data_IF_265509406890
#
_entry.id   IF_265509406890
#
_cell.length_a   1.000
_cell.length_b   1.000
_cell.length_c   1.000
_cell.angle_alpha   90.00
_cell.angle_beta   90.00
_cell.angle_gamma   90.00
#
_symmetry.space_group_name_H-M   'P 1'
#
loop_
_entity.id
_entity.type
_entity.pdbx_description
1 polymer ?
#
# COMPACT_ATOMS: atom_id res chain seq x y z
N UNK A 1 -29.87 -1.87 42.43
CA UNK A 1 -29.32 -1.78 43.62
C UNK A 1 -30.32 -1.74 44.56
N UNK A 2 -30.47 -2.12 45.65
CA UNK A 2 -31.60 -2.79 46.57
C UNK A 2 -31.16 -0.76 47.28
N UNK A 3 -31.65 0.31 47.32
CA UNK A 3 -31.24 1.31 47.83
C UNK A 3 -31.80 1.36 49.23
N UNK A 4 -31.23 0.83 50.38
CA UNK A 4 -31.36 0.82 52.11
C UNK A 4 -31.37 2.55 51.83
N UNK A 5 -32.93 2.99 52.06
CA UNK A 5 -33.06 4.46 53.12
C UNK A 5 -32.19 4.22 54.16
N UNK A 6 -31.78 5.84 54.17
CA UNK A 6 -31.50 6.03 56.34
C UNK A 6 -32.67 6.36 56.79
N UNK A 7 -32.86 5.72 57.29
CA UNK A 7 -33.90 5.24 58.41
C UNK A 7 -33.15 6.39 60.09
N UNK A 8 -33.81 7.82 59.76
CA UNK A 8 -33.66 9.03 60.21
C UNK A 8 -34.44 9.07 61.77
N UNK A 9 -35.32 8.44 62.04
CA UNK A 9 -36.26 7.41 63.01
C UNK A 9 -35.22 6.81 64.31
N UNK A 10 -34.85 5.81 63.47
CA UNK A 10 -34.41 5.06 64.06
C UNK A 10 -32.68 5.50 64.41
N UNK A 11 -32.24 6.22 63.78
CA UNK A 11 -30.78 7.04 64.09
C UNK A 11 -31.05 8.03 65.29
N UNK A 12 -31.80 8.68 65.31
CA UNK A 12 -32.38 9.68 66.53
C UNK A 12 -32.88 8.81 67.82
N UNK A 13 -33.42 8.07 67.49
CA UNK A 13 -33.76 7.13 68.60
C UNK A 13 -32.06 6.38 69.22
N UNK A 14 -31.35 5.98 68.67
CA UNK A 14 -30.24 5.40 68.94
C UNK A 14 -28.90 6.42 69.73
N UNK A 15 -29.34 8.24 69.26
CA UNK A 15 -29.02 9.13 69.83
C UNK A 15 -29.61 9.73 71.33
N UNK A 16 -30.38 9.56 71.35
CA UNK A 16 -31.36 9.30 72.65
C UNK A 16 -30.83 8.29 73.65
N UNK A 17 -30.83 7.20 73.02
CA UNK A 17 -30.41 6.51 73.91
C UNK A 17 -28.89 6.49 74.64
N UNK A 18 -28.32 6.86 73.58
CA UNK A 18 -26.60 7.52 74.08
C UNK A 18 -26.52 8.40 75.31
N UNK A 19 -27.56 9.16 75.39
CA UNK A 19 -27.78 10.71 76.39
C UNK A 19 -27.95 11.46 75.61
N UNK A 20 -27.82 11.62 74.41
CA UNK A 20 -28.06 12.74 73.56
C UNK A 20 -29.56 13.71 73.88
N UNK A 21 -29.56 14.80 74.55
CA UNK A 21 -30.78 15.42 74.19
C UNK A 21 -31.80 15.44 73.24
N UNK A 22 -32.95 15.18 73.14
CA UNK A 22 -33.83 14.62 72.33
C UNK A 22 -33.71 15.44 71.34
N UNK A 23 -33.99 17.26 70.67
CA UNK A 23 -33.60 17.95 70.39
C UNK A 23 -32.42 17.79 69.33
N UNK A 24 -31.39 17.51 70.01
CA UNK A 24 -29.67 17.61 69.86
C UNK A 24 -29.98 16.26 68.16
N UNK A 25 -30.38 14.90 69.11
CA UNK A 25 -30.38 13.80 68.19
C UNK A 25 -31.30 13.79 66.99
N UNK A 26 -32.59 14.99 67.31
CA UNK A 26 -33.90 14.99 66.24
C UNK A 26 -32.24 16.21 64.84
N UNK A 27 -32.10 16.80 65.36
CA UNK A 27 -31.08 17.34 64.05
C UNK A 27 -29.84 17.03 63.95
N UNK A 28 -29.20 16.03 64.56
CA UNK A 28 -28.56 15.62 64.23
C UNK A 28 -28.67 14.34 62.64
N UNK A 29 -29.90 13.97 63.27
CA UNK A 29 -30.69 12.64 62.31
C UNK A 29 -30.86 13.92 60.79
N UNK A 30 -31.60 14.54 61.13
CA UNK A 30 -32.28 15.55 59.91
C UNK A 30 -31.05 16.07 59.51
N UNK A 31 -29.60 16.42 59.74
CA UNK A 31 -28.44 17.24 59.07
C UNK A 31 -28.02 16.32 58.29
N UNK A 32 -27.49 14.81 58.99
CA UNK A 32 -27.28 13.87 57.47
C UNK A 32 -28.00 12.94 57.25
N UNK A 33 -29.36 13.13 57.48
CA UNK A 33 -30.15 12.37 56.36
C UNK A 33 -29.98 13.88 55.32
N UNK A 34 -30.22 15.01 55.05
CA UNK A 34 -29.81 15.76 54.13
C UNK A 34 -29.08 15.49 53.55
N UNK A 35 -27.37 15.26 54.32
CA UNK A 35 -26.02 15.25 53.63
C UNK A 35 -26.34 14.08 52.72
N UNK A 36 -26.52 12.92 53.35
CA UNK A 36 -26.54 11.52 52.44
C UNK A 36 -27.65 11.78 51.39
N UNK A 37 -28.85 12.03 51.33
CA UNK A 37 -29.98 12.23 50.01
C UNK A 37 -29.12 12.97 49.16
N UNK A 38 -28.24 14.51 49.28
CA UNK A 38 -27.83 14.75 48.64
C UNK A 38 -26.53 14.29 47.63
N UNK A 39 -25.69 13.72 48.72
CA UNK A 39 -24.57 12.71 48.18
C UNK A 39 -24.95 11.55 47.16
N UNK A 40 -26.54 10.94 47.60
CA UNK A 40 -27.01 9.80 46.83
C UNK A 40 -27.64 10.30 45.90
N UNK A 41 -27.62 11.45 45.73
CA UNK A 41 -28.50 12.20 44.34
C UNK A 41 -27.21 12.28 42.96
N UNK A 42 -26.19 13.00 43.83
CA UNK A 42 -25.18 12.98 43.33
C UNK A 42 -24.21 12.15 42.86
N UNK A 43 -24.48 10.69 43.22
CA UNK A 43 -23.75 9.08 43.32
C UNK A 43 -24.86 8.82 41.83
N UNK A 44 -26.18 8.89 42.07
CA UNK A 44 -26.89 8.33 41.16
C UNK A 44 -26.54 9.13 39.76
N UNK A 45 -26.69 10.65 39.88
CA UNK A 45 -26.38 11.28 38.29
C UNK A 45 -25.10 11.26 37.73
N UNK A 46 -23.46 10.72 38.49
CA UNK A 46 -22.80 10.71 38.17
C UNK A 46 -22.34 9.34 37.26
N UNK A 47 -23.34 8.11 38.09
CA UNK A 47 -23.15 6.47 37.70
C UNK A 47 -23.81 6.76 36.32
N UNK A 48 -25.38 7.56 36.20
CA UNK A 48 -26.16 7.88 34.76
C UNK A 48 -25.17 8.81 33.66
N UNK A 49 -24.50 9.14 34.41
CA UNK A 49 -23.27 10.21 33.36
C UNK A 49 -22.28 9.25 32.44
N UNK A 50 -21.59 8.17 33.28
CA UNK A 50 -20.83 7.15 33.49
C UNK A 50 -21.61 6.42 32.47
N UNK A 51 -22.61 6.01 32.56
CA UNK A 51 -23.03 5.08 31.64
C UNK A 51 -23.02 5.45 29.97
N UNK A 52 -23.71 7.11 29.89
CA UNK A 52 -23.89 7.29 29.23
C UNK A 52 -22.60 7.45 28.25
N UNK A 53 -21.16 8.31 28.87
CA UNK A 53 -20.13 8.08 28.78
C UNK A 53 -19.43 6.75 27.94
N UNK A 54 -19.79 6.26 28.65
CA UNK A 54 -19.40 4.57 28.15
C UNK A 54 -20.21 4.29 26.91
N UNK A 55 -21.18 4.17 26.65
CA UNK A 55 -22.28 3.98 25.55
C UNK A 55 -21.93 4.69 24.12
N UNK A 56 -21.38 6.01 24.63
CA UNK A 56 -20.58 6.98 24.10
C UNK A 56 -19.70 6.57 23.26
N UNK A 57 -18.65 6.31 23.65
CA UNK A 57 -17.09 5.61 23.66
C UNK A 57 -17.21 4.31 23.15
N UNK A 58 -18.61 3.15 23.47
CA UNK A 58 -18.33 2.09 22.67
C UNK A 58 -19.10 2.63 21.30
N UNK A 59 -19.86 3.66 21.11
CA UNK A 59 -20.22 3.76 19.39
C UNK A 59 -19.44 4.33 18.57
N UNK A 60 -18.45 5.48 19.15
CA UNK A 60 -17.35 5.77 18.82
C UNK A 60 -16.22 4.96 18.31
N UNK A 61 -16.01 3.81 19.30
CA UNK A 61 -14.79 2.51 19.29
C UNK A 61 -15.80 2.05 17.90
N UNK A 62 -16.91 1.74 17.55
CA UNK A 62 -17.67 0.97 16.79
C UNK A 62 -17.56 1.33 15.42
N UNK A 63 -17.71 2.70 15.38
CA UNK A 63 -17.73 3.37 14.50
C UNK A 63 -16.37 3.70 14.10
N UNK A 64 -15.31 4.34 14.51
CA UNK A 64 -13.98 4.10 14.42
C UNK A 64 -13.71 3.21 13.81
N UNK A 65 -13.67 1.97 14.35
CA UNK A 65 -13.21 0.54 13.72
C UNK A 65 -14.13 0.23 12.21
N UNK A 66 -15.25 0.93 11.91
CA UNK A 66 -15.99 0.63 10.56
C UNK A 66 -15.29 1.47 9.71
N UNK A 67 -14.75 3.00 10.15
CA UNK A 67 -13.92 3.45 9.19
C UNK A 67 -12.59 2.73 8.86
N UNK A 68 -11.91 2.52 9.41
CA UNK A 68 -10.86 1.59 9.34
C UNK A 68 -10.87 0.19 8.61
N UNK A 69 -11.57 -0.21 8.73
CA UNK A 69 -11.90 -1.02 7.78
C UNK A 69 -12.30 -1.08 6.11
N UNK A 70 -13.12 0.08 6.26
CA UNK A 70 -13.41 0.78 4.87
C UNK A 70 -12.12 1.37 4.26
N UNK A 71 -11.09 1.91 5.08
CA UNK A 71 -9.75 2.74 4.43
C UNK A 71 -9.25 1.52 4.18
N UNK A 72 -9.20 0.08 4.86
CA UNK A 72 -8.32 -0.95 4.53
C UNK A 72 -8.99 -1.41 3.33
N UNK A 73 -10.37 -2.04 3.11
CA UNK A 73 -10.18 -2.13 1.83
C UNK A 73 -10.24 -1.11 0.54
N UNK A 74 -10.15 -0.07 0.95
CA UNK A 74 -9.88 0.80 -0.03
C UNK A 74 -8.18 0.92 -0.66
N UNK A 75 -7.14 0.46 0.43
CA UNK A 75 -6.10 0.05 0.24
C UNK A 75 -5.86 -1.39 -0.30
N UNK A 76 -6.39 -2.40 -0.17
CA UNK A 76 -6.33 -3.65 -0.54
C UNK A 76 -7.30 -3.22 -2.75
N UNK A 77 -7.77 -2.55 -3.06
CA UNK A 77 -8.38 -2.21 -4.22
C UNK A 77 -7.34 -1.55 -4.85
N UNK A 78 -6.75 -0.79 -4.26
CA UNK A 78 -5.29 -0.02 -4.47
C UNK A 78 -4.17 -0.66 -5.11
N UNK A 79 -4.10 -2.14 -4.28
CA UNK A 79 -3.02 -2.65 -4.15
C UNK A 79 -3.34 -3.59 -5.72
N UNK A 80 -4.29 -4.21 -5.75
CA UNK A 80 -4.44 -5.13 -7.20
C UNK A 80 -4.85 -4.29 -8.50
N UNK A 81 -5.03 -2.93 -7.98
CA UNK A 81 -4.62 -2.01 -9.48
C UNK A 81 -3.42 -1.80 -9.60
N UNK A 82 -2.30 -1.90 -8.95
CA UNK A 82 -0.65 -2.01 -8.75
C UNK A 82 -0.47 -3.35 -9.44
N UNK A 83 -0.95 -4.62 -9.10
CA UNK A 83 -0.51 -5.33 -9.40
C UNK A 83 -1.03 -5.68 -11.04
N UNK A 84 -2.11 -5.50 -11.34
CA UNK A 84 -2.51 -5.33 -12.62
C UNK A 84 -1.67 -4.14 -13.46
N UNK A 85 -1.20 -3.15 -13.13
CA UNK A 85 0.09 -2.81 -13.59
C UNK A 85 0.91 -3.47 -13.84
N UNK A 86 1.50 -3.82 -12.89
CA UNK A 86 3.06 -4.92 -12.82
C UNK A 86 2.94 -5.86 -14.03
N UNK A 87 1.68 -6.57 -13.44
CA UNK A 87 1.27 -7.66 -15.27
C UNK A 87 1.60 -6.64 -16.56
N UNK A 88 0.81 -5.43 -16.54
CA UNK A 88 0.58 -5.09 -17.77
C UNK A 88 2.58 -4.82 -18.16
N UNK A 89 3.19 -4.20 -17.41
CA UNK A 89 4.55 -3.90 -17.66
C UNK A 89 5.67 -5.54 -17.99
N UNK A 90 5.29 -6.38 -17.50
CA UNK A 90 5.89 -7.54 -17.21
C UNK A 90 5.13 -8.16 -19.03
N UNK A 91 4.29 -8.08 -19.07
CA UNK A 91 3.83 -8.51 -20.23
C UNK A 91 4.90 -7.39 -21.73
N UNK A 92 4.77 -5.95 -21.29
CA UNK A 92 5.51 -5.36 -22.51
C UNK A 92 7.14 -5.51 -22.48
N UNK A 93 8.15 -5.96 -21.46
CA UNK A 93 9.03 -6.43 -21.18
C UNK A 93 9.06 -7.81 -21.94
N UNK A 94 8.27 -8.92 -21.78
CA UNK A 94 8.31 -9.99 -22.99
C UNK A 94 8.38 -9.51 -24.26
N UNK A 95 7.25 -8.77 -24.50
CA UNK A 95 7.36 -8.00 -26.19
C UNK A 95 8.93 -7.53 -26.28
N UNK A 96 9.26 -6.23 -25.97
CA UNK A 96 10.12 -5.86 -25.66
C UNK A 96 11.36 -6.86 -25.89
N UNK A 97 11.55 -7.90 -24.85
CA UNK A 97 12.83 -9.25 -25.57
C UNK A 97 12.44 -9.64 -26.77
N UNK A 98 11.26 -10.09 -27.13
CA UNK A 98 11.13 -10.58 -28.23
C UNK A 98 11.56 -9.99 -29.35
N UNK A 99 10.99 -8.54 -29.61
CA UNK A 99 11.33 -7.38 -30.53
C UNK A 99 12.98 -7.67 -31.01
N UNK A 100 13.94 -7.22 -29.43
CA UNK A 100 15.15 -7.73 -29.43
C UNK A 100 15.88 -8.88 -30.25
N UNK A 101 15.07 -10.05 -29.28
CA UNK A 101 15.98 -11.37 -30.02
C UNK A 101 15.35 -11.10 -31.99
N UNK A 102 14.43 -10.83 -32.65
CA UNK A 102 14.15 -11.07 -33.60
C UNK A 102 15.12 -9.58 -34.23
N UNK A 103 15.02 -8.40 -33.91
CA UNK A 103 16.31 -7.70 -34.44
C UNK A 103 17.67 -7.70 -34.35
N UNK A 104 17.88 -8.55 -33.66
CA UNK A 104 19.30 -9.15 -33.60
C UNK A 104 19.47 -10.58 -34.61
N UNK A 105 18.55 -11.40 -34.94
CA UNK A 105 18.58 -12.44 -35.74
C UNK A 105 18.25 -11.40 -37.05
N UNK A 106 17.74 -10.40 -37.27
CA UNK A 106 17.66 -9.52 -38.64
C UNK A 106 18.82 -9.30 -38.71
N UNK A 107 19.24 -8.75 -37.91
CA UNK A 107 20.82 -8.02 -38.03
C UNK A 107 21.78 -9.14 -38.36
N UNK A 108 21.83 -9.96 -37.99
CA UNK A 108 22.74 -11.08 -38.01
C UNK A 108 23.03 -11.75 -39.23
N UNK A 109 21.67 -11.45 -39.80
CA UNK A 109 21.10 -12.34 -41.61
C UNK A 109 21.52 -11.30 -42.36
N UNK A 110 21.58 -10.19 -42.23
CA UNK A 110 22.11 -9.03 -42.46
C UNK A 110 23.60 -8.87 -42.93
N UNK A 111 24.16 -9.13 -41.93
CA UNK A 111 26.05 -8.94 -41.87
C UNK A 111 26.05 -10.48 -42.67
N UNK A 112 25.22 -11.29 -42.38
CA UNK A 112 26.27 -12.72 -43.21
C UNK A 112 26.03 -12.04 -44.77
N UNK A 113 24.47 -11.54 -45.29
CA UNK A 113 24.77 -11.38 -46.83
C UNK A 113 25.17 -10.54 -46.91
N UNK A 114 25.96 -9.31 -46.30
CA UNK A 114 26.88 -8.38 -46.90
C UNK A 114 28.33 -8.93 -46.33
N UNK A 115 28.67 -9.69 -45.77
CA UNK A 115 29.93 -10.83 -46.13
C UNK A 115 30.11 -11.45 -47.39
N UNK A 116 28.75 -11.84 -47.70
CA UNK A 116 29.00 -12.54 -48.97
C UNK A 116 28.89 -11.67 -50.32
N UNK A 117 28.04 -10.61 -50.56
CA UNK A 117 28.54 -10.18 -51.01
C UNK A 117 30.06 -9.56 -51.54
N UNK A 118 30.30 -8.93 -50.20
CA UNK A 118 31.94 -9.27 -50.49
C UNK A 118 32.65 -10.02 -50.62
N UNK A 119 32.68 -10.99 -50.71
CA UNK A 119 33.43 -12.38 -51.07
C UNK A 119 32.83 -12.33 -52.57
N UNK A 120 31.61 -12.31 -53.34
CA UNK A 120 31.09 -12.29 -54.70
C UNK A 120 32.54 -11.07 -55.07
N UNK A 121 32.23 -9.55 -54.98
CA UNK A 121 32.48 -8.71 -55.23
C UNK A 121 34.34 -9.15 -55.41
N UNK A 122 35.19 -9.66 -54.47
CA UNK A 122 36.44 -9.61 -53.85
C UNK A 122 36.93 -11.14 -55.20
N UNK A 123 36.07 -11.72 -55.60
CA UNK A 123 35.95 -13.12 -56.52
C UNK A 123 36.22 -12.65 -58.05
N UNK A 124 35.20 -11.72 -58.21
CA UNK A 124 34.80 -10.47 -59.76
C UNK A 124 35.91 -9.62 -59.57
N UNK A 125 36.88 -9.00 -58.68
CA UNK A 125 37.59 -8.22 -58.57
C UNK A 125 39.17 -8.83 -58.80
N UNK A 126 39.76 -9.85 -58.82
CA UNK A 126 40.29 -11.17 -59.21
C UNK A 126 40.30 -11.28 -60.34
N UNK A 127 39.15 -11.73 -60.85
CA UNK A 127 39.06 -12.01 -62.28
C UNK A 127 39.56 -11.12 -62.78
N UNK A 128 38.77 -9.80 -63.12
CA UNK A 128 39.03 -8.59 -63.71
C UNK A 128 40.82 -8.09 -63.53
N UNK A 129 41.37 -8.74 -62.57
CA UNK A 129 42.82 -7.98 -62.34
C UNK A 129 43.38 -9.24 -63.45
N UNK A 130 42.92 -10.61 -63.23
CA UNK A 130 43.73 -11.29 -64.00
C UNK A 130 43.35 -11.40 -65.68
N UNK A 131 42.69 -10.51 -65.93
CA UNK A 131 41.98 -10.26 -67.20
C UNK A 131 42.98 -9.23 -68.30
N UNK A 132 43.05 -7.94 -67.15
CA UNK A 132 44.04 -6.82 -67.20
C UNK A 132 45.39 -7.26 -68.12
N UNK A 133 45.72 -8.09 -66.81
CA UNK A 133 47.21 -8.93 -67.25
C UNK A 133 47.13 -9.76 -68.37
N UNK A 134 46.51 -10.43 -68.72
CA UNK A 134 46.22 -11.02 -70.15
C UNK A 134 46.30 -9.74 -71.10
N UNK A 135 45.44 -9.19 -71.16
CA UNK A 135 45.28 -8.07 -72.41
C UNK A 135 46.56 -7.25 -72.26
N UNK A 136 46.79 -7.22 -71.34
CA UNK A 136 48.46 -6.10 -71.20
C UNK A 136 49.53 -6.69 -71.67
N UNK A 137 49.62 -8.25 -71.58
CA UNK A 137 50.41 -9.05 -71.58
C UNK A 137 50.39 -9.64 -73.21
N UNK A 138 49.17 -9.12 -73.95
CA UNK A 138 49.41 -9.62 -75.37
C UNK A 138 49.10 -8.12 -76.30
N UNK A 139 49.31 -6.96 -75.89
CA UNK A 139 49.17 -6.09 -76.27
C UNK A 139 51.03 -5.81 -76.38
N UNK A 140 51.38 -5.95 -75.35
CA UNK A 140 52.89 -5.54 -75.31
C UNK A 140 53.30 -6.91 -76.48
N UNK A 141 53.19 -7.99 -76.43
CA UNK A 141 53.45 -9.24 -77.28
C UNK A 141 53.21 -8.47 -78.88
N UNK A 142 52.26 -7.78 -79.22
CA UNK A 142 51.72 -7.55 -80.32
C UNK A 142 53.05 -6.23 -80.95
N UNK A 143 53.31 -5.04 -79.74
CA UNK A 143 54.13 -4.54 -80.32
C UNK A 143 55.43 -4.60 -80.36
N UNK A 144 55.90 -5.68 -79.49
CA UNK A 144 57.11 -6.77 -80.19
C UNK A 144 57.40 -6.85 -81.13
N UNK A 145 56.60 -7.82 -81.78
CA UNK A 145 56.08 -8.50 -82.91
C UNK A 145 56.28 -7.40 -84.44
N UNK A 146 55.87 -6.13 -84.29
CA UNK A 146 55.50 -5.16 -84.97
C UNK A 146 57.16 -4.63 -85.25
N UNK A 147 57.86 -4.65 -84.05
CA UNK A 147 58.48 -3.39 -84.78
C UNK A 147 60.11 -4.34 -84.31
N UNK A 148 59.94 -5.65 -84.34
CA UNK A 148 61.40 -6.45 -84.55
C UNK A 148 60.80 -7.61 -85.37
#
# INVERSE_FOLDING_TARGET
MTSVAFDTLKFANRLKTAGVPAAHAEAEAEALAEVLEINLQGLAESESKNGKALARLEADMKEGFAQVNTRFAQVDQRFEKIDQRFAQVDQRFEQIAKDFAQLDKNMGQRFAQVDQRFVEIKGEMLLLKWMFGVIVTSLVALIIKAFF
#
